data_IF_017515469400
#
_entry.id   IF_017515469400
#
_cell.length_a   1.000
_cell.length_b   1.000
_cell.length_c   1.000
_cell.angle_alpha   90.00
_cell.angle_beta   90.00
_cell.angle_gamma   90.00
#
_symmetry.space_group_name_H-M   'P 1'
#
loop_
_entity.id
_entity.type
_entity.pdbx_description
1 polymer ?
#
# COMPACT_ATOMS: atom_id res chain seq x y z
N UNK A 1 -45.18 -80.20 26.39
CA UNK A 1 -44.23 -79.51 27.15
C UNK A 1 -43.72 -78.23 26.82
N UNK A 2 -43.64 -77.32 27.17
CA UNK A 2 -43.63 -75.79 26.83
C UNK A 2 -42.29 -75.52 26.18
N UNK A 3 -41.86 -75.07 24.76
CA UNK A 3 -40.54 -74.25 24.88
C UNK A 3 -40.89 -73.01 25.05
N UNK A 4 -40.11 -72.39 25.41
CA UNK A 4 -39.94 -70.71 26.52
C UNK A 4 -39.16 -70.08 25.39
N UNK A 5 -39.67 -68.82 24.57
CA UNK A 5 -39.40 -68.51 23.84
C UNK A 5 -38.86 -66.94 24.36
N UNK A 6 -37.54 -67.21 24.19
CA UNK A 6 -36.60 -66.28 24.28
C UNK A 6 -36.76 -65.04 23.42
N UNK A 7 -37.50 -63.84 23.62
CA UNK A 7 -37.55 -62.58 23.21
C UNK A 7 -36.61 -62.29 23.37
N UNK A 8 -35.41 -61.52 21.98
CA UNK A 8 -34.29 -61.59 22.17
C UNK A 8 -34.58 -59.55 22.22
N UNK A 9 -34.67 -58.38 22.62
CA UNK A 9 -34.82 -57.32 22.74
C UNK A 9 -33.29 -56.84 22.52
N UNK A 10 -33.26 -56.76 20.98
CA UNK A 10 -32.51 -55.63 20.55
C UNK A 10 -32.92 -54.31 21.43
N UNK A 11 -31.63 -54.18 22.20
CA UNK A 11 -31.33 -52.70 22.66
C UNK A 11 -30.90 -52.38 21.89
N UNK A 12 -31.31 -51.72 20.55
CA UNK A 12 -30.60 -50.82 19.56
C UNK A 12 -29.79 -49.42 20.64
N UNK A 13 -28.55 -49.80 21.00
CA UNK A 13 -27.49 -48.33 21.42
C UNK A 13 -27.26 -47.84 20.10
N UNK A 14 -28.43 -46.58 19.87
CA UNK A 14 -28.10 -45.50 18.61
C UNK A 14 -26.69 -44.69 19.22
N UNK A 15 -26.20 -45.07 18.81
CA UNK A 15 -24.65 -44.87 19.23
C UNK A 15 -24.88 -42.83 18.33
N UNK A 16 -25.13 -41.65 18.88
CA UNK A 16 -24.75 -40.42 18.46
C UNK A 16 -23.81 -40.15 18.30
N UNK A 17 -23.13 -40.28 17.15
CA UNK A 17 -21.64 -39.94 17.17
C UNK A 17 -21.93 -38.12 16.86
N UNK A 18 -21.96 -37.38 17.86
CA UNK A 18 -21.61 -36.07 17.52
C UNK A 18 -20.16 -36.21 16.95
N UNK A 19 -20.58 -35.88 15.54
CA UNK A 19 -19.34 -34.94 14.83
C UNK A 19 -19.45 -33.61 15.64
N UNK A 20 -18.72 -33.35 16.36
CA UNK A 20 -17.85 -32.00 16.44
C UNK A 20 -16.96 -31.47 15.57
N UNK A 21 -17.42 -30.89 14.61
CA UNK A 21 -17.17 -30.51 13.53
C UNK A 21 -16.30 -29.38 13.79
N UNK A 22 -15.24 -28.99 14.32
CA UNK A 22 -14.15 -27.82 14.85
C UNK A 22 -14.31 -27.32 13.45
N UNK A 23 -15.04 -26.26 13.03
CA UNK A 23 -14.99 -25.30 12.30
C UNK A 23 -13.66 -24.83 12.97
N UNK A 24 -12.43 -24.82 12.03
CA UNK A 24 -11.16 -24.14 12.69
C UNK A 24 -11.56 -22.84 11.34
N UNK A 25 -12.09 -22.17 11.85
CA UNK A 25 -11.87 -20.43 11.72
C UNK A 25 -10.93 -20.29 11.84
N UNK A 26 -9.66 -20.03 10.38
CA UNK A 26 -8.48 -19.47 10.03
C UNK A 26 -8.67 -18.11 11.10
N UNK A 27 -8.11 -17.53 12.11
CA UNK A 27 -8.08 -16.28 12.34
C UNK A 27 -7.43 -15.58 10.73
N UNK A 28 -8.12 -14.86 10.60
CA UNK A 28 -8.49 -14.00 9.15
C UNK A 28 -7.98 -12.65 9.94
N UNK A 29 -6.07 -13.05 10.10
CA UNK A 29 -5.44 -12.01 9.85
C UNK A 29 -5.52 -10.85 9.11
N UNK A 30 -6.40 -9.81 8.81
CA UNK A 30 -6.49 -8.99 8.38
C UNK A 30 -5.54 -8.41 8.15
N UNK A 31 -4.83 -8.63 7.29
CA UNK A 31 -3.51 -7.18 6.91
C UNK A 31 -4.25 -6.07 6.97
N UNK A 32 -4.19 -5.17 8.14
CA UNK A 32 -4.24 -4.03 8.32
C UNK A 32 -3.07 -3.49 7.34
N UNK A 33 -3.73 -2.85 6.41
CA UNK A 33 -3.31 -2.73 5.58
C UNK A 33 -2.31 -1.37 5.60
N UNK A 34 -0.92 -2.01 5.41
CA UNK A 34 0.09 -0.80 5.68
C UNK A 34 0.03 0.30 5.05
N UNK A 35 -0.25 1.41 5.34
CA UNK A 35 -0.14 2.62 4.70
C UNK A 35 1.15 2.92 4.64
N UNK A 36 1.80 2.96 3.45
CA UNK A 36 2.94 2.52 2.58
C UNK A 36 3.45 4.19 2.59
N UNK A 37 3.74 4.63 4.14
CA UNK A 37 4.06 5.35 4.66
C UNK A 37 5.59 6.05 5.10
N UNK A 38 6.38 6.86 4.29
CA UNK A 38 7.80 7.15 4.89
C UNK A 38 7.48 8.54 5.41
N UNK A 39 8.55 9.04 5.89
CA UNK A 39 9.19 10.64 6.06
C UNK A 39 10.32 10.24 5.88
N UNK A 40 11.01 11.40 5.20
CA UNK A 40 12.22 11.18 4.85
C UNK A 40 12.64 12.84 4.03
N UNK A 41 14.02 13.19 2.58
CA UNK A 41 14.34 14.29 2.59
C UNK A 41 13.76 14.26 0.97
N UNK A 42 12.97 15.33 0.43
CA UNK A 42 12.53 15.40 -0.76
C UNK A 42 13.58 16.75 -1.02
N UNK A 43 14.23 16.13 -2.57
CA UNK A 43 14.11 17.36 -3.23
C UNK A 43 13.76 17.87 -4.80
N UNK A 44 14.73 18.39 -5.61
CA UNK A 44 13.90 18.23 -6.88
C UNK A 44 14.99 18.12 -8.24
N UNK A 45 14.26 18.13 -9.32
CA UNK A 45 15.17 17.98 -10.54
C UNK A 45 15.76 19.39 -11.10
N UNK A 46 16.96 18.93 -11.54
CA UNK A 46 17.58 20.20 -12.11
C UNK A 46 17.06 20.46 -13.49
N UNK A 47 17.18 21.61 -14.21
CA UNK A 47 16.52 21.92 -15.52
C UNK A 47 17.29 21.22 -16.21
N UNK A 48 18.84 20.60 -16.12
CA UNK A 48 19.34 19.80 -17.18
C UNK A 48 18.97 18.44 -17.75
N UNK A 49 17.53 18.29 -16.99
CA UNK A 49 16.92 16.09 -17.02
C UNK A 49 15.97 16.52 -17.99
N UNK A 50 15.22 17.89 -17.98
CA UNK A 50 14.42 18.39 -18.87
C UNK A 50 14.88 17.45 -20.49
N UNK A 51 13.13 16.92 -20.96
CA UNK A 51 13.70 15.99 -21.88
C UNK A 51 14.39 14.82 -21.86
N UNK A 52 14.90 14.18 -20.98
CA UNK A 52 15.74 13.01 -20.51
C UNK A 52 14.40 12.03 -20.46
N UNK A 53 15.04 10.70 -20.61
CA UNK A 53 13.91 9.56 -20.70
C UNK A 53 14.30 9.21 -18.67
N UNK A 54 13.22 9.15 -17.90
CA UNK A 54 13.35 8.85 -16.84
C UNK A 54 13.19 7.00 -16.78
N UNK A 55 13.32 6.72 -16.00
CA UNK A 55 13.53 5.01 -15.35
C UNK A 55 12.61 3.96 -15.78
N UNK A 56 11.26 5.02 -16.10
CA UNK A 56 10.12 4.13 -16.82
C UNK A 56 9.94 4.66 -18.45
N UNK A 57 11.16 5.12 -18.79
CA UNK A 57 10.70 4.90 -20.49
C UNK A 57 10.10 7.03 -20.67
N UNK A 58 9.63 7.44 -19.68
CA UNK A 58 8.89 8.91 -20.14
C UNK A 58 9.64 9.84 -20.11
N UNK A 59 9.14 10.88 -20.73
CA UNK A 59 10.43 11.97 -21.02
C UNK A 59 10.10 12.75 -19.99
N UNK A 60 11.11 13.31 -18.86
CA UNK A 60 10.92 14.06 -17.56
C UNK A 60 10.37 15.42 -17.92
N UNK A 61 9.68 16.31 -17.51
CA UNK A 61 9.13 17.33 -17.82
C UNK A 61 8.81 18.04 -16.21
N UNK A 62 9.69 19.30 -16.06
CA UNK A 62 9.06 20.05 -14.68
C UNK A 62 7.87 20.45 -14.41
N UNK A 63 6.63 20.06 -15.98
CA UNK A 63 5.82 20.74 -15.33
C UNK A 63 4.20 19.22 -14.78
N UNK A 64 5.03 17.96 -14.96
CA UNK A 64 4.55 16.78 -15.12
C UNK A 64 4.19 16.79 -13.01
N UNK A 65 3.38 15.97 -12.67
CA UNK A 65 3.17 15.84 -11.53
C UNK A 65 3.75 14.04 -11.85
N UNK A 66 4.70 13.93 -11.78
CA UNK A 66 5.37 12.86 -11.44
C UNK A 66 6.59 12.31 -10.06
N UNK A 67 7.34 11.86 -10.05
CA UNK A 67 8.44 11.71 -9.18
C UNK A 67 9.36 10.98 -9.28
N UNK A 68 10.57 10.69 -8.75
CA UNK A 68 11.56 9.28 -8.71
C UNK A 68 11.09 9.11 -6.96
N UNK A 69 11.21 7.73 -6.82
CA UNK A 69 10.97 6.75 -6.23
C UNK A 69 12.02 6.03 -5.69
N UNK A 70 12.43 5.52 -4.73
CA UNK A 70 13.73 4.08 -4.89
C UNK A 70 13.16 2.84 -4.68
N UNK A 71 12.02 2.49 -4.08
CA UNK A 71 11.31 1.53 -4.28
C UNK A 71 9.60 1.11 -4.57
N UNK A 72 8.93 2.29 -4.66
CA UNK A 72 7.70 2.10 -5.20
C UNK A 72 7.52 1.82 -6.49
N UNK A 73 6.61 0.77 -6.75
CA UNK A 73 6.23 0.36 -8.27
C UNK A 73 6.31 1.99 -9.40
N UNK A 74 6.04 1.45 -10.60
CA UNK A 74 6.19 2.58 -11.53
C UNK A 74 4.35 2.77 -11.79
N UNK A 75 4.09 4.57 -11.70
CA UNK A 75 2.45 4.52 -11.91
C UNK A 75 1.92 4.35 -10.63
N UNK A 76 2.27 4.27 -9.57
CA UNK A 76 2.38 4.90 -8.06
C UNK A 76 1.90 6.09 -8.21
N UNK A 77 0.87 6.25 -7.12
CA UNK A 77 0.31 7.42 -6.53
C UNK A 77 1.02 7.85 -5.56
N UNK A 78 1.40 8.87 -5.14
CA UNK A 78 1.89 9.57 -3.49
C UNK A 78 0.97 10.61 -3.40
N UNK A 79 0.57 10.92 -2.32
CA UNK A 79 0.84 12.35 -1.79
C UNK A 79 1.66 12.96 -1.16
N UNK A 80 2.96 13.47 -1.24
CA UNK A 80 3.89 14.24 -0.43
C UNK A 80 3.55 15.50 0.13
N UNK A 81 3.50 15.45 1.29
CA UNK A 81 3.33 17.06 2.41
C UNK A 81 5.31 17.16 3.09
N UNK A 82 5.04 18.76 2.84
CA UNK A 82 5.71 19.20 3.21
C UNK A 82 5.63 19.85 4.74
N UNK A 83 6.39 18.62 5.35
CA UNK A 83 6.18 18.60 7.25
C UNK A 83 6.46 19.77 7.49
N UNK A 84 6.63 21.15 6.85
CA UNK A 84 7.37 22.49 7.53
C UNK A 84 5.86 23.37 7.66
N UNK A 85 5.25 23.13 6.21
CA UNK A 85 3.91 23.89 5.74
C UNK A 85 2.87 23.34 6.04
N UNK A 86 2.45 22.16 5.90
CA UNK A 86 1.76 21.28 5.96
C UNK A 86 1.28 20.94 4.40
N UNK A 87 1.55 22.29 3.22
CA UNK A 87 1.20 21.86 2.06
C UNK A 87 1.36 20.60 1.19
N UNK A 88 0.42 19.96 0.36
CA UNK A 88 1.16 18.62 0.07
C UNK A 88 0.17 18.41 -1.64
N UNK A 89 0.57 17.86 -2.09
CA UNK A 89 0.67 17.69 -3.99
C UNK A 89 0.44 15.64 -3.81
N UNK A 90 -0.11 15.60 -4.97
CA UNK A 90 0.01 14.20 -5.17
C UNK A 90 0.73 14.15 -6.61
N UNK A 91 1.33 13.21 -6.62
CA UNK A 91 2.47 12.54 -7.87
C UNK A 91 2.37 11.48 -7.94
N UNK A 92 3.09 10.61 -9.53
CA UNK A 92 3.60 9.72 -9.84
C UNK A 92 4.50 9.10 -10.09
N UNK A 93 4.99 7.93 -9.53
CA UNK A 93 6.00 7.59 -9.58
C UNK A 93 6.34 6.84 -11.36
N UNK A 94 7.65 7.83 -11.57
CA UNK A 94 7.83 7.11 -12.82
C UNK A 94 9.59 7.18 -13.21
N UNK A 95 10.34 7.49 -12.11
CA UNK A 95 11.37 7.84 -12.23
C UNK A 95 12.29 6.73 -10.78
N UNK A 96 13.58 6.16 -10.73
CA UNK A 96 14.14 6.19 -9.50
C UNK A 96 15.20 7.08 -9.03
N UNK A 97 15.23 7.16 -7.57
CA UNK A 97 16.77 7.72 -7.28
C UNK A 97 17.15 5.96 -7.37
N UNK A 98 18.92 6.25 -6.94
CA UNK A 98 19.63 5.30 -6.57
C UNK A 98 19.57 5.26 -5.03
N UNK A 99 19.61 3.58 -4.83
CA UNK A 99 19.34 3.35 -3.40
C UNK A 99 20.25 3.41 -2.46
N UNK A 100 21.22 4.14 -2.86
CA UNK A 100 21.98 4.79 -1.71
C UNK A 100 21.60 6.48 -1.26
N UNK A 101 20.89 6.57 -2.32
CA UNK A 101 20.88 8.56 -1.64
C UNK A 101 19.48 8.38 -0.57
N UNK A 102 20.02 9.35 0.59
CA UNK A 102 19.33 9.72 1.35
C UNK A 102 18.34 10.34 0.86
N UNK A 103 17.66 10.67 -0.06
CA UNK A 103 16.61 11.18 -0.27
C UNK A 103 15.55 9.71 -0.58
N UNK A 104 14.37 10.77 0.01
CA UNK A 104 13.43 8.96 -0.26
C UNK A 104 12.63 9.42 -1.72
N UNK A 105 12.47 11.36 -2.07
CA UNK A 105 11.68 11.65 -3.43
C UNK A 105 12.46 12.81 -4.05
N UNK A 106 12.19 12.59 -5.32
CA UNK A 106 12.55 13.76 -6.16
C UNK A 106 11.49 13.89 -6.72
N UNK A 107 11.03 15.43 -6.86
CA UNK A 107 10.19 16.15 -7.48
C UNK A 107 10.48 17.47 -9.06
N UNK A 108 9.72 17.31 -9.57
CA UNK A 108 9.84 18.45 -10.83
C UNK A 108 9.41 19.76 -9.86
N UNK A 109 10.26 20.69 -10.33
CA UNK A 109 9.76 22.13 -9.41
C UNK A 109 8.55 22.47 -10.18
N UNK A 110 7.48 21.95 -10.71
CA UNK A 110 6.32 22.28 -10.58
C UNK A 110 5.80 21.86 -9.02
N UNK A 111 6.07 20.85 -8.74
CA UNK A 111 5.73 20.44 -6.99
C UNK A 111 6.06 20.56 -6.07
N UNK A 112 7.53 21.47 -6.83
CA UNK A 112 8.08 22.31 -5.36
C UNK A 112 7.61 23.09 -5.14
N UNK A 113 7.09 23.93 -6.26
CA UNK A 113 6.41 25.12 -6.13
C UNK A 113 5.31 24.93 -5.50
N UNK A 114 4.71 23.94 -5.85
CA UNK A 114 3.04 24.06 -4.54
C UNK A 114 3.23 23.63 -3.50
N UNK A 115 4.43 22.84 -2.95
CA UNK A 115 4.99 22.50 -1.89
C UNK A 115 5.52 23.70 -1.18
N UNK A 116 5.29 25.03 -1.42
CA UNK A 116 6.26 26.01 -1.04
C UNK A 116 7.90 25.72 -0.68
N UNK A 117 8.71 25.12 -1.54
CA UNK A 117 10.19 25.21 -1.07
C UNK A 117 11.15 25.26 -2.07
N UNK A 118 11.10 25.86 -3.29
CA UNK A 118 11.80 26.27 -4.34
C UNK A 118 13.01 26.62 -3.75
N UNK A 119 13.31 27.69 -2.81
CA UNK A 119 14.69 28.85 -2.60
C UNK A 119 15.03 27.86 -1.79
N UNK A 120 14.74 26.44 -1.24
CA UNK A 120 15.37 25.54 0.04
C UNK A 120 15.90 24.20 -1.07
N UNK A 121 16.41 23.99 -2.23
CA UNK A 121 16.91 22.83 -2.62
C UNK A 121 16.49 21.02 -2.20
N UNK A 122 16.07 21.26 -1.10
CA UNK A 122 16.03 20.02 0.13
C UNK A 122 14.87 20.49 1.15
N UNK A 123 13.77 19.32 1.42
CA UNK A 123 12.65 19.65 2.30
C UNK A 123 12.48 18.10 3.21
N UNK A 124 12.24 18.28 4.82
CA UNK A 124 11.62 17.29 5.12
C UNK A 124 10.14 17.11 4.92
N UNK A 125 9.67 15.89 4.21
CA UNK A 125 8.22 15.02 4.10
C UNK A 125 8.04 13.89 4.30
N UNK A 126 6.36 13.41 4.16
CA UNK A 126 5.68 12.64 4.56
C UNK A 126 5.29 11.95 3.41
N UNK A 127 5.70 11.01 2.78
CA UNK A 127 4.94 10.42 1.42
C UNK A 127 4.21 9.14 1.32
N UNK A 128 2.98 8.92 1.17
CA UNK A 128 1.93 8.12 1.53
C UNK A 128 1.32 7.58 0.78
N UNK A 129 0.99 6.64 0.18
CA UNK A 129 0.75 5.57 -1.22
C UNK A 129 -0.55 6.42 -0.84
N UNK A 130 -1.09 6.65 -2.10
CA UNK A 130 -2.88 7.32 -2.29
C UNK A 130 -2.93 5.94 -2.66
N UNK A 131 -4.22 4.89 -2.10
CA UNK A 131 -4.42 3.77 -3.07
C UNK A 131 -6.09 4.16 -3.50
N UNK A 132 -6.59 3.85 -4.58
CA UNK A 132 -7.73 3.69 -5.47
C UNK A 132 -8.82 3.95 -4.52
N UNK A 133 -10.05 4.33 -5.22
CA UNK A 133 -11.30 4.24 -3.91
C UNK A 133 -11.92 3.62 -3.79
N UNK A 134 -11.69 2.29 -4.94
CA UNK A 134 -12.25 0.42 -4.75
C UNK A 134 -11.55 0.27 -3.40
N UNK A 135 -10.50 0.27 -2.94
CA UNK A 135 -9.81 -0.75 -2.25
C UNK A 135 -10.47 0.20 -1.03
N UNK A 136 -11.05 1.37 -1.01
CA UNK A 136 -11.41 2.08 0.25
C UNK A 136 -12.81 1.39 1.10
N UNK A 137 -13.39 1.31 -0.18
CA UNK A 137 -15.03 0.15 0.07
C UNK A 137 -14.98 -1.17 0.58
N UNK A 138 -13.49 -1.82 0.12
CA UNK A 138 -13.69 -3.13 0.72
C UNK A 138 -13.34 -2.93 2.19
N UNK A 139 -13.20 -2.12 3.19
CA UNK A 139 -13.23 -2.19 4.33
C UNK A 139 -14.14 -1.27 5.03
N UNK A 140 -15.37 -1.19 4.69
CA UNK A 140 -16.90 -0.41 5.19
C UNK A 140 -17.96 -1.76 5.89
N UNK A 141 -17.46 -2.85 5.39
CA UNK A 141 -18.83 -3.99 5.69
C UNK A 141 -17.90 -4.68 6.57
#
# INVERSE_FOLDING_TARGET
MPGKNLKIVFTGFFLILIQIVFSQTKPNFRKVPVVDSAVGVASYYADKFVGRKTASGEIFSQHKMTCAHNTLPFGTKVKVTNLRNGKSVVVRVNDRLHHRNPRIVDLPTGAAKQLGYTGRGIINVSVVVVKPPEMRQLKAD
#
